data_IF_944741129564
#
_entry.id   IF_944741129564
#
_cell.length_a   1.000
_cell.length_b   1.000
_cell.length_c   1.000
_cell.angle_alpha   90.00
_cell.angle_beta   90.00
_cell.angle_gamma   90.00
#
_symmetry.space_group_name_H-M   'P 1'
#
loop_
_entity.id
_entity.type
_entity.pdbx_description
1 polymer ?
#
# COMPACT_ATOMS: atom_id res chain seq x y z
N UNK A 1 -30.25 -61.63 35.55
CA UNK A 1 -30.06 -60.76 36.05
C UNK A 1 -28.65 -60.01 35.68
N UNK A 2 -27.35 -60.58 36.19
CA UNK A 2 -26.03 -59.87 35.64
C UNK A 2 -26.26 -59.91 33.81
N UNK A 3 -26.29 -60.81 32.92
CA UNK A 3 -26.53 -60.36 31.58
C UNK A 3 -27.19 -59.11 31.15
N UNK A 4 -28.28 -58.82 31.74
CA UNK A 4 -28.83 -57.38 31.55
C UNK A 4 -27.89 -56.07 31.71
N UNK A 5 -27.32 -56.67 33.08
CA UNK A 5 -26.58 -55.31 33.78
C UNK A 5 -25.15 -55.14 32.70
N UNK A 6 -24.60 -56.19 32.31
CA UNK A 6 -23.66 -56.18 31.27
C UNK A 6 -24.41 -55.32 30.16
N UNK A 7 -25.23 -55.81 29.14
CA UNK A 7 -25.97 -55.61 28.31
C UNK A 7 -26.23 -53.96 28.62
N UNK A 8 -26.65 -53.32 29.86
CA UNK A 8 -27.02 -51.96 29.83
C UNK A 8 -25.69 -50.70 30.08
N UNK A 9 -24.54 -51.96 30.46
CA UNK A 9 -23.49 -51.15 30.64
C UNK A 9 -22.65 -51.13 29.59
N UNK A 10 -22.89 -51.94 28.69
CA UNK A 10 -22.50 -51.72 26.91
C UNK A 10 -23.04 -50.52 26.16
N UNK A 11 -24.00 -50.83 26.23
CA UNK A 11 -24.66 -50.00 25.64
C UNK A 11 -24.38 -48.38 25.63
N UNK A 12 -24.71 -48.05 27.53
CA UNK A 12 -23.97 -46.85 27.82
C UNK A 12 -22.77 -46.37 27.13
N UNK A 13 -21.80 -47.35 27.76
CA UNK A 13 -20.62 -47.12 27.37
C UNK A 13 -20.37 -47.22 25.97
N UNK A 14 -20.88 -47.58 24.77
CA UNK A 14 -21.10 -47.03 23.51
C UNK A 14 -21.34 -46.28 23.12
N UNK A 15 -23.14 -45.55 23.97
CA UNK A 15 -23.71 -44.07 23.58
C UNK A 15 -22.63 -42.63 23.82
N UNK A 16 -21.74 -43.21 25.42
CA UNK A 16 -20.81 -42.07 25.78
C UNK A 16 -19.86 -42.12 24.98
N UNK A 17 -19.00 -42.98 24.41
CA UNK A 17 -17.71 -42.98 23.36
C UNK A 17 -18.07 -42.92 21.91
N UNK A 18 -19.76 -42.80 21.53
CA UNK A 18 -20.28 -42.24 20.27
C UNK A 18 -20.21 -40.74 20.57
N UNK A 19 -20.91 -40.29 21.97
CA UNK A 19 -21.21 -39.10 22.14
C UNK A 19 -19.71 -38.20 21.87
N UNK A 20 -19.00 -38.42 22.77
CA UNK A 20 -17.09 -37.81 23.05
C UNK A 20 -16.59 -38.10 21.85
N UNK A 21 -17.35 -38.98 20.69
CA UNK A 21 -16.14 -39.10 19.54
C UNK A 21 -17.00 -37.92 18.35
N UNK A 22 -18.10 -37.89 18.57
CA UNK A 22 -19.03 -36.61 17.85
C UNK A 22 -18.41 -35.23 18.12
N UNK A 23 -18.39 -35.05 19.45
CA UNK A 23 -17.97 -33.68 19.79
C UNK A 23 -16.33 -33.56 19.71
N UNK A 24 -15.67 -34.25 19.77
CA UNK A 24 -14.67 -34.15 19.39
C UNK A 24 -14.15 -34.16 18.00
N UNK A 25 -15.02 -34.74 17.38
CA UNK A 25 -15.05 -34.77 15.70
C UNK A 25 -15.65 -33.16 15.09
N UNK A 26 -16.39 -32.75 15.95
CA UNK A 26 -17.56 -31.63 15.49
C UNK A 26 -16.43 -30.51 15.54
N UNK A 27 -15.73 -30.93 17.09
CA UNK A 27 -15.07 -29.53 17.53
C UNK A 27 -13.26 -29.37 17.15
N UNK A 28 -13.22 -30.30 16.68
CA UNK A 28 -11.53 -30.42 15.91
C UNK A 28 -12.39 -29.98 14.32
N UNK A 29 -13.38 -30.30 13.82
CA UNK A 29 -13.14 -29.74 12.30
C UNK A 29 -14.12 -28.27 12.40
N UNK A 30 -14.13 -27.61 13.38
CA UNK A 30 -15.17 -26.33 13.68
C UNK A 30 -13.93 -25.55 13.52
N UNK A 31 -12.86 -25.41 14.81
CA UNK A 31 -11.93 -24.83 15.00
C UNK A 31 -10.98 -25.34 13.62
N UNK A 32 -10.87 -26.51 13.22
CA UNK A 32 -10.03 -26.43 11.81
C UNK A 32 -10.04 -25.10 10.79
N UNK A 33 -11.10 -24.92 10.64
CA UNK A 33 -11.59 -24.13 9.11
C UNK A 33 -11.85 -22.57 9.47
N UNK A 34 -11.74 -21.68 11.03
CA UNK A 34 -11.76 -20.59 11.62
C UNK A 34 -9.93 -20.40 11.20
N UNK A 35 -8.83 -21.69 11.77
CA UNK A 35 -7.43 -21.47 11.81
C UNK A 35 -6.75 -21.02 10.35
N UNK A 36 -7.69 -21.85 9.88
CA UNK A 36 -7.30 -22.07 7.99
C UNK A 36 -7.44 -20.17 7.27
N UNK A 37 -8.79 -20.08 7.64
CA UNK A 37 -8.92 -18.38 7.47
C UNK A 37 -8.21 -17.36 7.99
N UNK A 38 -7.88 -17.69 9.27
CA UNK A 38 -7.09 -16.33 9.90
C UNK A 38 -5.66 -17.14 9.18
N UNK A 39 -5.20 -18.26 8.64
CA UNK A 39 -3.81 -18.32 8.31
C UNK A 39 -3.75 -17.56 7.15
N UNK A 40 -4.67 -18.05 6.03
CA UNK A 40 -5.34 -17.47 5.00
C UNK A 40 -5.28 -15.82 4.82
N UNK A 41 -5.72 -15.28 5.60
CA UNK A 41 -5.88 -13.82 5.89
C UNK A 41 -4.51 -13.23 6.51
N UNK A 42 -3.80 -14.14 7.43
CA UNK A 42 -2.45 -13.26 7.55
C UNK A 42 -1.37 -13.91 6.41
N UNK A 43 -1.60 -14.70 5.82
CA UNK A 43 -0.19 -14.37 4.60
C UNK A 43 -0.91 -13.64 3.40
N UNK A 44 -2.59 -13.44 3.33
CA UNK A 44 -2.65 -12.13 2.64
C UNK A 44 -2.25 -10.82 2.86
N UNK A 45 -2.38 -10.61 4.33
CA UNK A 45 -2.12 -9.42 4.63
C UNK A 45 -0.41 -9.36 4.59
N UNK A 46 0.13 -10.15 5.35
CA UNK A 46 1.09 -9.49 5.19
C UNK A 46 1.91 -9.59 3.59
N UNK A 47 1.65 -10.73 2.64
CA UNK A 47 1.99 -9.93 1.14
C UNK A 47 1.77 -8.67 1.02
N UNK A 48 0.43 -8.24 1.41
CA UNK A 48 -0.18 -6.68 1.16
C UNK A 48 0.59 -6.17 1.76
N UNK A 49 1.11 -5.95 2.82
CA UNK A 49 1.87 -4.74 3.26
C UNK A 49 3.23 -5.33 2.73
N UNK A 50 3.82 -6.40 2.20
CA UNK A 50 5.12 -6.44 1.36
C UNK A 50 5.49 -5.63 0.01
N UNK A 51 4.66 -6.18 -0.42
CA UNK A 51 4.11 -6.00 -1.36
C UNK A 51 4.16 -3.92 -1.63
N UNK A 52 2.99 -3.77 -0.78
CA UNK A 52 3.10 -1.81 -0.89
C UNK A 52 4.01 -1.55 -0.39
N UNK A 53 5.27 -2.14 0.77
CA UNK A 53 6.13 -1.37 0.85
C UNK A 53 7.52 -1.57 0.26
N UNK A 54 7.28 -2.28 -0.67
CA UNK A 54 8.76 -2.83 -2.03
C UNK A 54 8.09 -1.96 -2.90
N UNK A 55 7.12 -1.98 -3.68
CA UNK A 55 7.02 -1.16 -4.92
C UNK A 55 6.66 0.84 -3.97
N UNK A 56 6.34 1.06 -2.40
CA UNK A 56 6.18 2.51 -2.44
C UNK A 56 8.06 2.91 -2.45
N UNK A 57 8.97 2.35 -2.17
CA UNK A 57 9.89 3.28 -2.12
C UNK A 57 10.04 4.30 -3.35
N UNK A 58 9.83 5.45 -3.34
CA UNK A 58 10.21 6.54 -4.33
C UNK A 58 11.90 6.37 -4.87
N UNK A 59 12.56 5.45 -5.96
CA UNK A 59 13.49 5.69 -6.50
C UNK A 59 13.60 7.14 -6.29
N UNK A 60 14.53 7.17 -5.60
CA UNK A 60 15.10 9.31 -5.81
C UNK A 60 16.44 8.96 -6.23
N UNK A 61 16.38 8.96 -7.63
CA UNK A 61 17.87 9.22 -8.16
C UNK A 61 18.85 9.77 -7.25
N UNK A 62 19.50 9.34 -6.65
CA UNK A 62 21.18 10.55 -6.16
C UNK A 62 20.78 11.69 -6.66
N UNK A 63 20.60 12.47 -5.96
CA UNK A 63 20.82 13.93 -6.58
C UNK A 63 22.25 13.92 -7.70
N UNK A 64 22.13 14.55 -9.23
CA UNK A 64 23.15 14.46 -10.18
C UNK A 64 24.52 15.35 -9.37
N UNK A 65 25.65 14.97 -8.93
CA UNK A 65 26.35 15.30 -8.17
C UNK A 65 26.21 17.42 -8.60
N UNK A 66 26.07 18.21 -7.66
CA UNK A 66 25.41 19.29 -8.19
C UNK A 66 26.44 20.10 -8.58
N UNK A 67 26.48 20.25 -9.63
CA UNK A 67 26.94 21.56 -10.44
C UNK A 67 26.08 22.39 -10.32
N UNK A 68 26.98 23.69 -9.80
CA UNK A 68 25.70 24.87 -9.60
C UNK A 68 25.26 25.38 -11.50
N UNK A 69 24.02 24.97 -11.34
CA UNK A 69 23.61 25.15 -12.51
C UNK A 69 23.47 26.48 -12.91
N UNK A 70 23.90 27.73 -13.81
CA UNK A 70 23.61 29.18 -13.87
C UNK A 70 22.04 29.38 -13.51
N UNK A 71 22.34 30.28 -11.87
CA UNK A 71 21.09 30.38 -10.79
C UNK A 71 20.32 31.29 -12.01
N UNK A 72 19.30 31.19 -12.56
CA UNK A 72 18.30 31.78 -13.75
C UNK A 72 17.79 32.79 -13.01
N UNK A 73 18.20 33.40 -14.22
CA UNK A 73 18.42 34.93 -14.29
C UNK A 73 17.36 35.72 -13.47
N UNK A 74 16.85 36.64 -12.68
CA UNK A 74 15.59 36.74 -11.95
C UNK A 74 14.64 37.71 -12.91
N UNK A 75 15.71 38.41 -14.23
CA UNK A 75 14.94 39.30 -14.82
C UNK A 75 14.28 38.27 -15.93
N UNK A 76 14.95 37.26 -16.03
CA UNK A 76 13.86 36.18 -17.37
C UNK A 76 12.90 35.64 -16.69
N UNK A 77 12.86 34.97 -15.29
CA UNK A 77 11.75 34.63 -14.69
C UNK A 77 10.93 35.68 -14.36
N UNK A 78 10.69 37.20 -14.55
CA UNK A 78 10.12 38.06 -13.86
C UNK A 78 9.24 38.20 -15.54
N UNK A 79 9.94 38.45 -16.31
CA UNK A 79 9.60 38.46 -17.88
C UNK A 79 8.39 37.10 -18.13
N UNK A 80 9.10 36.43 -18.00
CA UNK A 80 8.10 35.04 -18.31
C UNK A 80 6.70 35.21 -16.91
N UNK A 81 7.06 35.91 -16.01
CA UNK A 81 5.65 36.07 -14.87
C UNK A 81 5.29 34.68 -14.68
N UNK A 82 6.80 33.51 -14.19
CA UNK A 82 6.80 32.46 -13.73
C UNK A 82 7.05 33.23 -12.07
N UNK A 83 5.47 32.12 -11.61
CA UNK A 83 5.57 32.47 -9.55
C UNK A 83 6.69 31.84 -9.10
N UNK A 84 7.02 32.18 -7.73
CA UNK A 84 8.03 31.24 -6.62
C UNK A 84 7.70 29.47 -6.66
N UNK A 85 5.95 29.88 -6.49
CA UNK A 85 5.49 28.22 -6.81
C UNK A 85 5.59 27.32 -7.97
N UNK A 86 5.19 28.14 -9.00
CA UNK A 86 5.45 27.46 -10.34
C UNK A 86 6.85 26.96 -10.46
N UNK A 87 8.12 27.77 -10.06
CA UNK A 87 9.66 27.83 -10.35
C UNK A 87 9.52 26.58 -9.29
N UNK A 88 9.07 26.20 -8.34
CA UNK A 88 9.82 25.21 -7.35
C UNK A 88 9.14 23.71 -7.85
N UNK A 89 7.79 23.76 -8.75
CA UNK A 89 7.12 22.95 -9.27
C UNK A 89 8.30 22.35 -10.85
N UNK A 90 9.07 23.42 -11.02
CA UNK A 90 9.45 23.13 -12.48
C UNK A 90 11.23 22.68 -11.96
N UNK A 91 11.59 23.18 -10.94
CA UNK A 91 12.58 22.56 -10.33
C UNK A 91 12.51 21.24 -9.61
N UNK A 92 11.77 20.80 -9.18
CA UNK A 92 11.65 19.42 -8.90
C UNK A 92 11.42 18.47 -10.15
N UNK A 93 10.59 18.68 -11.10
CA UNK A 93 10.19 18.26 -12.13
C UNK A 93 11.19 18.23 -13.27
N UNK A 94 12.63 19.04 -13.64
CA UNK A 94 13.62 19.14 -13.61
C UNK A 94 14.43 17.73 -13.46
N UNK A 95 14.30 17.56 -11.98
CA UNK A 95 14.68 16.48 -11.25
C UNK A 95 14.41 14.77 -11.77
N UNK A 96 13.45 14.86 -12.32
CA UNK A 96 12.81 13.92 -13.50
C UNK A 96 11.71 13.68 -12.48
N UNK A 97 11.02 13.54 -11.44
CA UNK A 97 10.08 13.35 -10.45
C UNK A 97 8.93 13.37 -10.65
N UNK A 98 8.08 12.37 -9.89
CA UNK A 98 6.19 12.40 -10.67
C UNK A 98 5.92 13.47 -9.96
N UNK A 99 4.49 13.67 -10.88
CA UNK A 99 3.57 14.41 -10.02
C UNK A 99 3.25 14.52 -8.78
N UNK A 100 3.17 13.14 -8.30
CA UNK A 100 2.88 12.60 -7.02
C UNK A 100 4.05 12.89 -5.90
N UNK A 101 5.34 12.43 -6.17
CA UNK A 101 6.45 12.84 -5.78
C UNK A 101 6.61 14.50 -5.41
N UNK A 102 6.01 15.42 -5.88
CA UNK A 102 6.45 16.48 -6.20
C UNK A 102 5.14 17.52 -5.16
N UNK A 103 4.29 16.55 -5.14
CA UNK A 103 3.13 16.71 -4.39
C UNK A 103 3.72 16.75 -2.89
N UNK A 104 3.94 15.82 -2.45
CA UNK A 104 4.74 15.13 -1.74
C UNK A 104 5.94 16.16 -0.86
N UNK A 105 6.96 16.40 -1.53
CA UNK A 105 7.83 17.45 -1.66
C UNK A 105 7.42 18.91 -0.97
N UNK A 106 6.46 19.40 -1.83
CA UNK A 106 5.87 20.32 -1.71
C UNK A 106 4.57 20.84 -1.17
N UNK A 107 4.31 19.90 -0.25
CA UNK A 107 2.91 19.36 0.77
C UNK A 107 1.94 19.92 0.22
N UNK A 108 1.69 20.00 -1.02
CA UNK A 108 0.29 19.51 -2.03
C UNK A 108 -0.55 18.83 -2.39
N UNK A 109 -1.77 18.93 -3.31
CA UNK A 109 -2.05 18.14 -4.14
C UNK A 109 -1.03 17.66 -5.10
N UNK A 110 -1.38 16.46 -5.66
CA UNK A 110 -1.00 16.13 -6.97
C UNK A 110 -1.89 17.13 -8.39
N UNK A 111 -2.75 17.64 -7.76
CA UNK A 111 -3.87 18.14 -8.74
C UNK A 111 -3.69 19.54 -8.43
N UNK A 112 -3.28 20.15 -7.54
CA UNK A 112 -2.13 21.32 -7.43
C UNK A 112 -1.12 21.59 -8.26
N UNK A 113 -0.35 20.38 -8.26
CA UNK A 113 0.85 20.30 -8.87
C UNK A 113 0.57 20.38 -10.63
N UNK A 114 -0.70 19.52 -10.75
CA UNK A 114 -1.21 20.07 -12.30
C UNK A 114 -1.20 21.55 -12.92
N UNK A 115 -2.12 21.96 -11.51
CA UNK A 115 -2.65 23.08 -12.15
C UNK A 115 -1.52 24.37 -12.17
N UNK A 116 -0.28 23.98 -11.65
CA UNK A 116 0.79 24.78 -11.47
C UNK A 116 1.37 24.31 -12.73
N UNK A 117 1.63 23.14 -13.26
CA UNK A 117 1.94 22.72 -14.90
C UNK A 117 1.93 23.40 -15.60
N UNK A 118 0.12 23.03 -15.73
CA UNK A 118 -0.30 23.44 -17.05
C UNK A 118 -0.52 25.13 -17.25
N UNK A 119 0.12 26.03 -16.23
CA UNK A 119 -0.24 27.14 -15.78
C UNK A 119 1.31 27.86 -16.76
N UNK A 120 2.10 27.14 -15.98
CA UNK A 120 3.75 26.62 -16.20
C UNK A 120 4.32 26.59 -17.74
N UNK A 121 3.44 25.79 -18.27
CA UNK A 121 3.44 25.16 -20.09
C UNK A 121 2.73 26.11 -21.03
N UNK A 122 1.62 26.88 -20.29
CA UNK A 122 1.60 27.76 -21.06
C UNK A 122 2.20 29.12 -21.19
N UNK A 123 3.19 29.18 -20.10
CA UNK A 123 4.25 30.77 -19.64
C UNK A 123 5.44 30.12 -20.81
N UNK A 124 5.82 28.98 -20.67
CA UNK A 124 6.80 28.28 -21.15
C UNK A 124 6.76 28.53 -22.82
N UNK A 125 5.64 28.10 -23.27
CA UNK A 125 4.76 27.73 -25.05
C UNK A 125 5.11 26.22 -24.89
N UNK A 126 5.17 24.97 -24.07
CA UNK A 126 5.50 23.91 -24.38
C UNK A 126 4.22 23.33 -24.31
N UNK A 127 3.94 22.30 -25.10
CA UNK A 127 2.75 21.33 -24.80
C UNK A 127 3.33 20.11 -23.95
N UNK A 128 3.98 19.72 -23.55
CA UNK A 128 4.51 18.56 -23.06
C UNK A 128 6.03 18.30 -22.04
N UNK A 129 5.90 17.67 -21.25
CA UNK A 129 6.90 17.36 -20.26
C UNK A 129 7.82 16.29 -21.04
N UNK A 130 7.76 15.86 -22.42
CA UNK A 130 8.77 15.32 -23.64
C UNK A 130 8.98 15.93 -24.54
#
# INVERSE_FOLDING_TARGET
MIRHVLVYGLALGSLVSLMVWSEYRLLVIGHVVELYLLLVAVVFALVGIWLGLRWSSPTYPAPPSYHPAPQPDPQVISQLGISSRELDVLVQLAQGLSNDEIADRLFVSPNTVKTHLANLYVKLDVKRRT
#
